data_IF_975453229966
#
_entry.id   IF_975453229966
#
_cell.length_a   1.000
_cell.length_b   1.000
_cell.length_c   1.000
_cell.angle_alpha   90.00
_cell.angle_beta   90.00
_cell.angle_gamma   90.00
#
_symmetry.space_group_name_H-M   'P 1'
#
loop_
_entity.id
_entity.type
_entity.pdbx_description
1 polymer ?
#
# COMPACT_ATOMS: atom_id res chain seq x y z
N UNK A 1 4.51 -9.19 -17.90
CA UNK A 1 4.41 -9.17 -16.28
C UNK A 1 3.59 -8.30 -15.69
N UNK A 2 2.62 -8.65 -14.60
CA UNK A 2 1.51 -7.85 -14.08
C UNK A 2 2.32 -6.89 -13.26
N UNK A 3 2.04 -5.61 -12.73
CA UNK A 3 1.75 -4.58 -11.61
C UNK A 3 1.31 -5.55 -10.29
N UNK A 4 2.04 -5.35 -9.20
CA UNK A 4 1.59 -5.86 -8.53
C UNK A 4 1.04 -4.60 -7.36
N UNK A 5 0.08 -4.81 -6.64
CA UNK A 5 -1.15 -4.27 -5.52
C UNK A 5 -0.44 -4.59 -4.29
N UNK A 6 -0.04 -3.81 -3.58
CA UNK A 6 0.61 -4.04 -2.02
C UNK A 6 -0.52 -3.38 -1.31
N UNK A 7 -0.81 -3.46 -0.62
CA UNK A 7 -2.01 -3.16 1.21
C UNK A 7 -1.17 -2.08 1.38
N UNK A 8 -1.31 -1.61 2.18
CA UNK A 8 -0.68 -0.32 2.58
C UNK A 8 -1.77 0.59 3.81
N UNK A 9 -1.26 0.89 4.63
CA UNK A 9 -1.41 2.29 5.60
C UNK A 9 -1.22 3.42 4.76
N UNK A 10 -1.49 4.24 4.75
CA UNK A 10 -1.26 6.31 4.18
C UNK A 10 -1.69 6.82 5.32
N UNK A 11 -0.96 7.70 5.72
CA UNK A 11 -1.15 8.61 6.81
C UNK A 11 -0.25 10.03 5.89
N UNK A 12 -1.36 11.02 6.99
CA UNK A 12 -0.75 12.76 6.32
C UNK A 12 0.04 13.37 7.70
N UNK A 13 1.07 12.72 8.18
CA UNK A 13 1.47 13.61 9.50
C UNK A 13 1.53 15.34 9.10
N UNK A 14 2.01 15.74 7.85
CA UNK A 14 1.69 16.68 7.79
C UNK A 14 1.35 17.17 6.31
N UNK A 15 0.64 18.29 6.08
CA UNK A 15 -0.02 18.59 5.15
C UNK A 15 0.55 18.33 3.64
N UNK A 16 0.56 17.91 2.66
CA UNK A 16 1.22 17.36 1.25
C UNK A 16 1.84 16.20 1.48
N UNK A 17 2.37 15.95 2.80
CA UNK A 17 2.90 14.72 3.24
C UNK A 17 2.82 13.38 3.44
N UNK A 18 2.77 12.72 2.65
CA UNK A 18 2.32 11.16 2.86
C UNK A 18 3.22 9.73 2.86
N UNK A 19 2.68 9.27 4.23
CA UNK A 19 3.45 8.07 4.76
C UNK A 19 3.20 7.24 3.81
N UNK A 20 3.69 5.88 3.85
CA UNK A 20 2.55 4.38 3.67
C UNK A 20 3.85 3.50 4.12
N UNK A 21 2.92 2.83 4.84
CA UNK A 21 3.24 1.44 5.49
C UNK A 21 2.76 0.33 5.29
N UNK A 22 3.43 -0.45 4.58
CA UNK A 22 2.58 -1.94 4.31
C UNK A 22 2.13 -2.89 5.37
N UNK A 23 1.33 -3.42 5.34
CA UNK A 23 0.13 -3.70 6.51
C UNK A 23 0.97 -5.90 6.80
N UNK A 24 2.35 -5.54 6.85
CA UNK A 24 2.90 -6.61 7.20
C UNK A 24 2.56 -8.17 6.44
N UNK A 25 1.99 -9.00 7.16
CA UNK A 25 1.88 -10.20 5.94
C UNK A 25 0.97 -9.89 4.56
N UNK A 26 1.47 -9.99 3.48
CA UNK A 26 0.77 -9.77 2.21
C UNK A 26 0.05 -11.01 1.72
N UNK A 27 0.21 -12.13 2.61
CA UNK A 27 -0.69 -13.30 2.10
C UNK A 27 -2.13 -12.84 1.78
N UNK A 28 -2.61 -13.90 1.01
CA UNK A 28 -4.30 -14.02 0.61
C UNK A 28 -5.10 -14.81 1.64
N UNK A 29 -4.26 -15.69 2.96
CA UNK A 29 -5.10 -16.44 3.57
C UNK A 29 -5.48 -15.41 5.22
N UNK A 30 -4.87 -13.86 5.09
CA UNK A 30 -5.33 -13.19 5.86
C UNK A 30 -6.59 -12.09 5.48
N UNK A 31 -7.48 -12.62 5.66
CA UNK A 31 -8.89 -12.16 5.01
C UNK A 31 -9.15 -10.87 6.28
N UNK A 32 -8.44 -10.73 7.54
CA UNK A 32 -8.42 -9.82 8.55
C UNK A 32 -7.65 -8.72 8.33
N UNK A 33 -6.61 -8.63 7.19
CA UNK A 33 -5.49 -7.66 6.85
C UNK A 33 -6.54 -6.82 5.44
N UNK A 34 -7.59 -7.16 4.92
CA UNK A 34 -8.24 -6.13 4.23
C UNK A 34 -8.81 -5.19 5.14
N UNK A 35 -9.35 -4.98 6.11
CA UNK A 35 -9.88 -4.08 7.26
C UNK A 35 -8.71 -3.52 7.85
N UNK A 36 -7.65 -3.75 7.80
CA UNK A 36 -6.54 -2.41 8.24
C UNK A 36 -6.36 -1.77 7.02
N UNK A 37 -5.72 -1.69 5.87
CA UNK A 37 -5.28 -1.44 4.80
C UNK A 37 -6.54 -0.21 4.00
N UNK A 38 -5.65 1.30 4.24
CA UNK A 38 -6.71 2.13 3.32
C UNK A 38 -6.18 2.53 1.94
N UNK A 39 -5.10 1.78 1.50
CA UNK A 39 -4.76 2.13 0.24
C UNK A 39 -3.48 0.89 -0.68
N UNK A 40 -3.78 1.22 -1.45
CA UNK A 40 -2.99 -0.14 -2.45
C UNK A 40 -1.58 0.79 -3.13
N UNK A 41 -0.46 0.27 -2.93
CA UNK A 41 0.56 0.64 -3.18
C UNK A 41 1.12 -0.28 -4.86
N UNK A 42 1.33 0.72 -6.33
CA UNK A 42 1.47 0.29 -6.79
C UNK A 42 2.62 -0.57 -7.21
N UNK A 43 3.33 -1.25 -7.59
CA UNK A 43 4.66 -1.80 -7.72
C UNK A 43 4.55 -2.08 -9.49
N UNK A 44 5.28 -1.05 -10.03
CA UNK A 44 6.13 -1.79 -11.32
C UNK A 44 6.09 -3.11 -11.99
N UNK A 45 5.70 -3.66 -12.92
CA UNK A 45 6.27 -4.81 -13.40
C UNK A 45 8.03 -4.93 -13.04
N UNK A 46 8.52 -6.10 -12.82
CA UNK A 46 9.73 -6.42 -12.95
C UNK A 46 10.39 -5.89 -11.55
N UNK A 47 9.79 -5.26 -10.74
CA UNK A 47 10.45 -5.46 -9.35
C UNK A 47 10.06 -6.28 -8.23
N UNK A 48 10.83 -6.78 -7.80
CA UNK A 48 10.95 -7.58 -6.56
C UNK A 48 11.25 -7.48 -5.16
N UNK A 49 11.85 -6.03 -4.88
CA UNK A 49 11.84 -5.34 -3.48
C UNK A 49 12.05 -4.04 -4.16
N UNK A 50 11.03 -3.35 -3.00
CA UNK A 50 11.04 -1.82 -2.90
C UNK A 50 11.47 -0.85 -1.54
N UNK A 51 12.83 -0.09 -1.85
CA UNK A 51 13.05 0.21 -0.43
C UNK A 51 12.42 0.86 0.48
N UNK A 52 12.79 0.86 1.67
CA UNK A 52 12.16 1.70 2.50
C UNK A 52 12.47 3.83 1.91
N UNK A 53 11.28 4.17 1.99
CA UNK A 53 11.78 5.43 1.68
C UNK A 53 11.60 5.73 0.04
N UNK A 54 11.29 5.13 -0.55
CA UNK A 54 11.15 4.94 -2.08
C UNK A 54 9.36 5.55 -2.30
N UNK A 55 8.98 6.40 -3.13
CA UNK A 55 7.79 6.84 -3.76
C UNK A 55 7.66 6.01 -4.47
N UNK A 56 6.27 5.72 -4.40
CA UNK A 56 5.05 4.80 -5.12
C UNK A 56 4.07 5.68 -5.18
N UNK A 57 3.13 5.19 -6.09
CA UNK A 57 1.83 5.70 -6.29
C UNK A 57 1.00 4.82 -5.60
N UNK A 58 0.23 5.65 -4.78
CA UNK A 58 -0.68 4.83 -4.19
C UNK A 58 -2.39 5.24 -4.35
N UNK A 59 -3.31 4.54 -4.37
CA UNK A 59 -4.71 4.53 -4.58
C UNK A 59 -4.80 3.94 -3.31
N UNK A 60 -6.04 5.03 -3.04
CA UNK A 60 -6.57 5.22 -1.61
C UNK A 60 -8.02 4.25 -1.84
N UNK A 61 -8.25 3.42 -0.75
CA UNK A 61 -9.62 3.07 -0.96
C UNK A 61 -10.37 3.89 -0.06
N UNK A 62 -11.40 4.35 -0.42
CA UNK A 62 -12.28 5.42 0.20
C UNK A 62 -13.06 4.09 0.65
N UNK A 63 -13.23 3.78 2.12
CA UNK A 63 -14.18 3.70 2.60
C UNK A 63 -15.57 4.43 2.94
N UNK A 64 -16.03 5.23 2.20
CA UNK A 64 -17.02 5.96 2.00
C UNK A 64 -18.27 5.79 2.18
N UNK A 65 -18.95 5.13 3.12
CA UNK A 65 -20.59 4.72 3.26
C UNK A 65 -21.12 5.32 4.46
#
# INVERSE_FOLDING_TARGET
GRESYLRAIVSQPEPGVYEAVTTGDQGSHIMTSLVQANALLIVPEGVTAVPAGTRLAAMMIDSDS
#
